data_IF_386416042028
#
_entry.id   IF_386416042028
#
_cell.length_a   1.000
_cell.length_b   1.000
_cell.length_c   1.000
_cell.angle_alpha   90.00
_cell.angle_beta   90.00
_cell.angle_gamma   90.00
#
_symmetry.space_group_name_H-M   'P 1'
#
loop_
_entity.id
_entity.type
_entity.pdbx_description
1 polymer ?
#
# COMPACT_ATOMS: atom_id res chain seq x y z
N UNK A 1 88.91 15.35 -46.27
CA UNK A 1 87.90 14.24 -46.65
C UNK A 1 88.64 12.95 -46.56
N UNK A 2 87.44 12.20 -45.67
CA UNK A 2 86.33 11.88 -46.02
C UNK A 2 86.05 10.76 -44.21
N UNK A 3 84.55 11.37 -44.34
CA UNK A 3 83.25 10.78 -43.43
C UNK A 3 83.66 10.02 -42.49
N UNK A 4 83.20 10.24 -41.59
CA UNK A 4 81.35 9.84 -41.52
C UNK A 4 80.95 8.41 -41.41
N UNK A 5 80.91 7.56 -40.29
CA UNK A 5 79.72 7.27 -40.24
C UNK A 5 79.44 6.49 -38.33
N UNK A 6 78.19 7.52 -38.11
CA UNK A 6 76.94 7.11 -37.66
C UNK A 6 76.09 5.51 -37.71
N UNK A 7 76.58 4.43 -37.03
CA UNK A 7 75.31 3.47 -36.81
C UNK A 7 75.02 4.24 -35.51
N UNK A 8 73.51 5.02 -35.33
CA UNK A 8 72.71 4.42 -36.19
C UNK A 8 71.94 3.38 -35.46
N UNK A 9 71.63 3.06 -34.31
CA UNK A 9 70.73 2.39 -33.79
C UNK A 9 69.28 3.03 -34.45
N UNK A 10 68.93 1.83 -35.11
CA UNK A 10 67.84 2.09 -36.43
C UNK A 10 66.61 2.10 -35.21
N UNK A 11 65.98 3.39 -35.65
CA UNK A 11 64.31 3.85 -35.10
C UNK A 11 63.58 2.98 -35.12
N UNK A 12 63.81 1.83 -36.19
CA UNK A 12 62.84 1.21 -37.25
C UNK A 12 61.88 0.24 -35.96
N UNK A 13 62.48 0.08 -35.23
CA UNK A 13 61.45 -1.45 -34.60
C UNK A 13 60.42 -1.22 -33.26
N UNK A 14 60.27 0.19 -32.83
CA UNK A 14 59.20 0.43 -32.41
C UNK A 14 58.00 0.69 -33.33
N UNK A 15 57.85 -0.08 -33.67
CA UNK A 15 56.49 -0.86 -34.69
C UNK A 15 55.87 -1.09 -32.94
N UNK A 16 54.69 0.21 -32.50
CA UNK A 16 53.64 -0.13 -31.83
C UNK A 16 53.10 -1.58 -32.12
N UNK A 17 53.39 -2.91 -32.02
CA UNK A 17 52.99 -3.91 -32.15
C UNK A 17 50.89 -4.12 -31.99
N UNK A 18 50.19 -3.06 -33.20
CA UNK A 18 49.24 -3.11 -32.42
C UNK A 18 48.46 -4.27 -32.80
N UNK A 19 48.57 -4.89 -31.95
CA UNK A 19 47.91 -6.39 -31.33
C UNK A 19 46.73 -6.23 -31.43
N UNK A 20 46.12 -6.76 -32.68
CA UNK A 20 44.70 -6.92 -33.16
C UNK A 20 44.33 -7.53 -32.20
N UNK A 21 43.33 -7.18 -31.49
CA UNK A 21 42.49 -8.12 -30.15
C UNK A 21 42.11 -8.98 -30.69
N UNK A 22 42.44 -10.22 -30.60
CA UNK A 22 41.51 -11.54 -31.29
C UNK A 22 39.97 -11.18 -30.84
N UNK A 23 38.91 -11.63 -31.94
CA UNK A 23 37.88 -11.30 -31.96
C UNK A 23 37.28 -12.47 -30.48
N UNK A 24 37.65 -12.93 -29.84
CA UNK A 24 37.46 -13.88 -29.29
C UNK A 24 37.24 -13.20 -27.97
N UNK A 25 38.33 -12.76 -27.62
CA UNK A 25 38.70 -11.88 -26.31
C UNK A 25 37.71 -10.36 -26.57
N UNK A 26 37.56 -10.04 -27.64
CA UNK A 26 36.37 -9.02 -27.65
C UNK A 26 34.96 -9.25 -27.11
N UNK A 27 34.52 -10.68 -27.29
CA UNK A 27 33.58 -11.39 -26.97
C UNK A 27 33.57 -11.15 -25.40
N UNK A 28 34.45 -12.41 -25.02
CA UNK A 28 34.24 -12.29 -23.32
C UNK A 28 34.11 -10.78 -22.89
N UNK A 29 35.04 -9.95 -22.89
CA UNK A 29 34.96 -8.04 -22.29
C UNK A 29 33.99 -7.84 -22.70
N UNK A 30 33.02 -7.95 -23.74
CA UNK A 30 31.72 -7.80 -23.58
C UNK A 30 30.63 -8.39 -22.98
N UNK A 31 30.93 -9.70 -22.99
CA UNK A 31 29.75 -10.03 -21.98
C UNK A 31 29.85 -9.89 -20.02
N UNK A 32 31.53 -9.64 -20.27
CA UNK A 32 31.42 -9.62 -18.73
C UNK A 32 31.33 -8.08 -18.63
N UNK A 33 30.84 -7.14 -19.66
CA UNK A 33 30.93 -5.32 -19.24
C UNK A 33 29.24 -5.81 -19.24
N UNK A 34 28.61 -6.67 -19.93
CA UNK A 34 27.44 -6.93 -20.04
C UNK A 34 26.76 -7.18 -18.59
N UNK A 35 27.27 -8.40 -18.33
CA UNK A 35 27.08 -8.79 -16.97
C UNK A 35 26.92 -7.69 -15.76
N UNK A 36 28.00 -7.04 -15.64
CA UNK A 36 28.56 -6.17 -14.76
C UNK A 36 27.18 -5.26 -14.59
N UNK A 37 26.80 -4.55 -16.04
CA UNK A 37 26.17 -3.75 -15.84
C UNK A 37 24.63 -3.92 -15.67
N UNK A 38 24.01 -5.32 -16.24
CA UNK A 38 23.06 -5.73 -15.78
C UNK A 38 22.47 -6.46 -14.20
N UNK A 39 23.51 -6.48 -13.71
CA UNK A 39 23.97 -6.66 -12.33
C UNK A 39 23.47 -5.47 -11.79
N UNK A 40 24.31 -4.26 -11.88
CA UNK A 40 24.20 -3.24 -11.43
C UNK A 40 22.41 -2.43 -11.41
N UNK A 41 22.03 -2.67 -13.04
CA UNK A 41 20.79 -2.41 -12.98
C UNK A 41 19.63 -3.07 -11.96
N UNK A 42 19.48 -4.18 -11.73
CA UNK A 42 19.08 -5.64 -10.89
C UNK A 42 19.53 -4.86 -9.63
N UNK A 43 20.41 -4.16 -8.86
CA UNK A 43 20.12 -3.69 -8.42
C UNK A 43 19.47 -2.37 -7.75
N UNK A 44 19.49 -1.62 -8.69
CA UNK A 44 18.79 -0.59 -9.09
C UNK A 44 16.84 -1.25 -8.85
N UNK A 45 16.22 -1.91 -9.18
CA UNK A 45 15.64 -2.50 -9.38
C UNK A 45 14.81 -3.17 -8.00
N UNK A 46 15.88 -3.68 -7.41
CA UNK A 46 15.35 -3.72 -5.26
C UNK A 46 15.25 -2.94 -4.93
N UNK A 47 16.20 -1.88 -4.97
CA UNK A 47 15.91 -0.26 -4.22
C UNK A 47 14.74 0.21 -4.75
N UNK A 48 14.25 -0.03 -5.57
CA UNK A 48 12.98 0.87 -6.18
C UNK A 48 11.96 -0.63 -5.46
N UNK A 49 12.08 -1.74 -5.98
CA UNK A 49 11.05 -2.58 -4.97
C UNK A 49 10.63 -2.64 -3.41
N UNK A 50 11.66 -1.85 -2.99
CA UNK A 50 12.26 -2.06 -1.43
C UNK A 50 10.73 -0.15 -1.04
N UNK A 51 10.93 0.54 -1.65
CA UNK A 51 10.05 1.60 -1.91
C UNK A 51 9.13 1.53 -2.14
N UNK A 52 8.48 0.31 -2.90
CA UNK A 52 7.11 0.49 -3.90
C UNK A 52 6.46 -0.78 -2.04
N UNK A 53 6.98 -1.55 -1.72
CA UNK A 53 6.89 -2.41 -0.59
C UNK A 53 6.81 -2.04 0.39
N UNK A 54 7.64 -0.85 0.73
CA UNK A 54 7.41 -0.04 1.82
C UNK A 54 5.88 1.34 2.15
N UNK A 55 5.59 1.62 0.50
CA UNK A 55 4.84 2.24 0.44
C UNK A 55 3.35 1.75 0.83
N UNK A 56 3.39 0.23 0.08
CA UNK A 56 2.19 -0.54 -0.23
C UNK A 56 1.80 -0.96 1.53
N UNK A 57 2.81 -1.64 2.00
CA UNK A 57 2.87 -2.07 3.25
C UNK A 57 1.94 -0.57 4.56
N UNK A 58 2.45 0.59 4.03
CA UNK A 58 1.80 1.73 5.03
C UNK A 58 0.78 1.87 4.50
N UNK A 59 0.20 1.29 3.27
CA UNK A 59 -1.41 1.37 2.90
C UNK A 59 -2.28 0.91 3.41
N UNK A 60 -1.40 -0.91 3.86
CA UNK A 60 -2.28 -1.79 4.50
C UNK A 60 -2.42 -1.25 5.73
N UNK A 61 -1.77 -1.19 6.40
CA UNK A 61 -1.26 -0.71 7.96
C UNK A 61 -2.62 0.04 8.06
N UNK A 62 -2.60 1.59 7.28
CA UNK A 62 -3.54 2.48 7.95
C UNK A 62 -4.73 1.92 7.47
N UNK A 63 -5.17 1.26 6.12
CA UNK A 63 -6.36 0.63 6.10
C UNK A 63 -6.57 -0.05 6.98
N UNK A 64 -6.10 -1.45 7.48
CA UNK A 64 -5.95 -1.91 8.27
C UNK A 64 -6.80 -1.07 9.87
N UNK A 65 -6.11 -0.05 10.23
CA UNK A 65 -6.24 0.62 11.31
C UNK A 65 -7.44 1.38 11.23
N UNK A 66 -8.12 1.66 10.36
CA UNK A 66 -9.13 2.50 9.94
C UNK A 66 -10.63 1.40 9.89
N UNK A 67 -10.29 0.65 9.53
CA UNK A 67 -11.06 -0.35 9.59
C UNK A 67 -11.15 -1.12 10.63
N UNK A 68 -10.44 -1.31 11.56
CA UNK A 68 -10.22 -1.89 12.98
C UNK A 68 -10.85 -0.76 13.74
N UNK A 69 -10.91 0.79 13.95
CA UNK A 69 -11.51 1.43 14.40
C UNK A 69 -12.98 1.79 14.05
N UNK A 70 -13.56 1.62 12.27
CA UNK A 70 -14.92 1.69 12.30
C UNK A 70 -15.55 0.36 12.79
N UNK A 71 -14.44 -0.78 13.25
CA UNK A 71 -15.58 -1.94 13.59
C UNK A 71 -15.68 -1.56 15.25
N UNK A 72 -14.42 -1.51 15.95
CA UNK A 72 -14.64 -0.39 17.26
C UNK A 72 -16.19 0.64 17.63
N UNK A 73 -16.20 1.39 16.56
CA UNK A 73 -17.02 2.16 16.79
C UNK A 73 -18.97 1.35 16.29
N UNK A 74 -18.89 0.63 15.57
CA UNK A 74 -19.90 0.34 15.49
C UNK A 74 -20.05 -0.89 16.15
N UNK A 75 -19.67 -1.66 16.89
CA UNK A 75 -19.18 -2.32 18.15
C UNK A 75 -20.32 -1.34 19.37
N UNK A 76 -19.19 -0.48 19.51
CA UNK A 76 -19.93 0.35 20.24
C UNK A 76 -21.29 1.23 20.55
N UNK A 77 -21.87 1.51 19.12
CA UNK A 77 -23.25 1.42 18.63
C UNK A 77 -24.02 0.29 18.93
N UNK A 78 -23.89 -0.91 18.70
CA UNK A 78 -24.42 -1.61 19.09
C UNK A 78 -24.55 -2.09 20.44
N UNK A 79 -23.54 -1.72 21.06
CA UNK A 79 -23.86 -1.74 22.35
C UNK A 79 -24.50 -0.98 23.10
N UNK A 80 -24.60 0.49 22.71
CA UNK A 80 -25.52 1.52 23.16
C UNK A 80 -27.08 0.76 22.62
N UNK A 81 -27.10 0.73 21.29
CA UNK A 81 -28.73 0.21 20.77
C UNK A 81 -29.02 -1.29 21.89
N UNK A 82 -27.90 -2.24 22.20
CA UNK A 82 -28.26 -3.42 23.49
C UNK A 82 -29.11 -2.45 24.88
N UNK A 83 -28.38 -1.55 24.78
CA UNK A 83 -28.68 -1.00 26.18
C UNK A 83 -29.95 -0.32 25.82
N UNK A 84 -30.29 0.52 25.35
CA UNK A 84 -31.49 1.47 24.90
C UNK A 84 -32.66 1.05 24.80
N UNK A 85 -32.07 -0.62 24.15
CA UNK A 85 -33.68 -1.43 24.18
C UNK A 85 -34.15 -2.01 25.45
N UNK A 86 -32.94 -2.26 26.09
CA UNK A 86 -32.92 -2.59 27.53
C UNK A 86 -33.55 -2.15 28.72
N UNK A 87 -33.60 -0.37 28.66
CA UNK A 87 -34.17 0.45 28.89
C UNK A 87 -35.37 0.75 28.53
N UNK A 88 -35.67 0.57 27.25
CA UNK A 88 -37.20 0.71 26.74
C UNK A 88 -37.85 -0.45 27.24
N UNK A 89 -37.55 -1.22 27.38
CA UNK A 89 -38.26 -3.11 28.06
C UNK A 89 -38.47 -2.51 29.60
N UNK A 90 -37.99 -1.96 30.11
CA UNK A 90 -37.78 -1.81 31.31
C UNK A 90 -38.77 -0.66 31.52
N UNK A 91 -38.79 0.76 30.67
CA UNK A 91 -40.29 1.27 30.58
C UNK A 91 -41.28 1.08 30.60
N UNK A 92 -41.19 0.27 29.64
CA UNK A 92 -42.66 -0.50 28.96
C UNK A 92 -43.04 -1.38 30.14
N UNK A 93 -42.23 -1.96 31.15
CA UNK A 93 -43.04 -2.59 32.30
C UNK A 93 -43.23 -1.59 33.08
N UNK A 94 -42.97 -0.82 33.33
CA UNK A 94 -42.85 0.38 34.56
C UNK A 94 -44.37 1.32 34.01
N UNK A 95 -44.69 1.14 33.10
CA UNK A 95 -46.10 2.11 32.26
C UNK A 95 -47.13 0.90 31.98
N UNK A 96 -46.77 0.02 32.06
CA UNK A 96 -47.94 -1.56 32.25
C UNK A 96 -48.48 -1.69 33.34
N UNK A 97 -47.18 -1.52 34.49
CA UNK A 97 -47.87 -0.96 35.92
C UNK A 97 -48.65 -0.21 36.44
N UNK A 98 -48.03 1.35 35.68
CA UNK A 98 -49.15 2.56 35.86
C UNK A 98 -50.33 2.63 35.57
N UNK A 99 -50.64 2.03 34.31
CA UNK A 99 -51.66 1.90 33.79
C UNK A 99 -52.92 0.89 34.41
N UNK A 100 -52.32 0.17 35.36
CA UNK A 100 -53.19 -1.03 35.75
C UNK A 100 -53.94 -0.43 37.39
N UNK A 101 -55.52 -0.24 37.18
CA UNK A 101 -55.98 0.74 38.25
C UNK A 101 -55.70 0.40 39.53
N UNK A 102 -55.26 -0.90 39.88
CA UNK A 102 -55.30 -1.25 41.65
C UNK A 102 -54.02 -1.17 41.84
N UNK A 103 -53.05 -0.97 40.98
CA UNK A 103 -51.44 -1.73 41.63
C UNK A 103 -50.35 -0.23 42.01
N UNK A 104 -50.84 0.93 41.95
CA UNK A 104 -50.07 2.06 42.80
C UNK A 104 -50.91 2.93 43.22
N UNK A 105 -50.85 3.10 44.40
CA UNK A 105 -51.65 5.02 45.24
C UNK A 105 -50.73 5.82 45.56
N UNK A 106 -51.48 6.73 45.34
CA UNK A 106 -50.54 7.86 46.15
C UNK A 106 -48.74 7.90 45.83
N UNK A 107 -48.16 8.37 46.92
CA UNK A 107 -46.91 8.94 46.83
C UNK A 107 -46.17 7.84 45.90
N UNK A 108 -46.58 6.71 45.64
CA UNK A 108 -45.97 5.50 44.40
C UNK A 108 -45.84 5.76 43.01
N UNK A 109 -47.34 6.56 42.76
CA UNK A 109 -47.76 6.70 41.33
C UNK A 109 -46.89 7.90 40.77
N UNK A 110 -46.19 8.88 41.73
CA UNK A 110 -45.38 9.93 41.38
C UNK A 110 -44.01 9.58 41.04
N UNK A 111 -43.42 8.50 42.18
CA UNK A 111 -42.06 7.80 41.86
C UNK A 111 -41.97 7.19 40.52
N UNK A 112 -42.84 6.63 40.13
CA UNK A 112 -43.00 5.90 38.70
C UNK A 112 -43.17 6.80 37.77
N UNK A 113 -43.95 7.92 37.77
CA UNK A 113 -43.69 8.92 36.72
C UNK A 113 -42.61 9.94 36.86
N UNK A 114 -42.34 9.71 37.33
CA UNK A 114 -40.98 10.86 37.73
C UNK A 114 -39.85 9.49 37.07
N UNK A 115 -39.50 8.56 37.04
CA UNK A 115 -39.10 7.54 36.42
C UNK A 115 -38.98 7.53 34.81
N UNK A 116 -40.38 7.29 34.39
CA UNK A 116 -40.96 7.12 33.29
C UNK A 116 -40.16 8.33 32.46
N UNK A 117 -40.61 9.69 33.21
CA UNK A 117 -40.00 10.81 32.66
C UNK A 117 -38.47 11.04 32.25
N UNK A 118 -37.65 10.74 33.50
CA UNK A 118 -36.23 10.32 33.29
C UNK A 118 -35.74 9.60 32.10
N UNK A 119 -36.56 7.71 31.80
CA UNK A 119 -36.08 7.33 30.63
C UNK A 119 -36.34 7.80 29.75
N UNK A 120 -37.56 8.17 29.41
CA UNK A 120 -37.60 9.43 28.36
C UNK A 120 -36.90 10.58 27.71
N UNK A 121 -36.25 11.26 28.68
CA UNK A 121 -35.30 12.00 28.52
C UNK A 121 -33.64 11.27 28.24
N UNK A 122 -33.69 10.31 28.55
CA UNK A 122 -32.19 9.44 28.47
C UNK A 122 -32.30 9.03 27.50
N UNK A 123 -33.38 8.07 26.46
CA UNK A 123 -34.05 7.99 25.07
C UNK A 123 -33.64 9.22 24.14
N UNK A 124 -33.97 10.26 24.43
CA UNK A 124 -33.17 11.41 23.21
C UNK A 124 -32.12 11.94 23.67
N UNK A 125 -31.25 11.54 24.79
CA UNK A 125 -29.99 11.89 24.74
C UNK A 125 -29.03 10.47 23.90
N UNK A 126 -29.57 9.03 24.07
CA UNK A 126 -28.74 7.73 23.53
C UNK A 126 -29.02 8.02 22.43
N UNK A 127 -30.39 8.90 21.57
CA UNK A 127 -30.79 8.67 19.88
C UNK A 127 -29.97 9.86 19.34
N UNK A 128 -29.34 10.97 20.59
CA UNK A 128 -28.10 11.94 19.82
C UNK A 128 -27.10 11.54 20.06
N UNK A 129 -26.37 10.82 20.81
CA UNK A 129 -24.86 9.92 20.98
C UNK A 129 -24.37 9.19 19.44
N UNK A 130 -25.79 8.50 19.69
CA UNK A 130 -26.02 7.52 18.17
C UNK A 130 -25.77 7.64 17.09
N UNK A 131 -26.26 8.69 16.61
CA UNK A 131 -25.93 9.74 15.39
C UNK A 131 -24.73 10.22 15.14
N UNK A 132 -24.17 10.55 16.19
CA UNK A 132 -22.49 11.01 16.88
C UNK A 132 -21.81 9.93 16.27
N UNK A 133 -21.96 8.38 16.50
CA UNK A 133 -21.26 7.54 16.65
C UNK A 133 -21.54 7.01 15.50
N UNK A 134 -22.13 7.20 14.52
CA UNK A 134 -23.05 6.71 12.97
C UNK A 134 -22.03 7.14 12.09
N UNK A 135 -21.90 8.90 12.63
CA UNK A 135 -21.35 9.88 11.54
C UNK A 135 -19.72 9.13 11.76
N UNK A 136 -18.99 9.20 12.99
CA UNK A 136 -17.76 8.43 13.02
C UNK A 136 -17.40 7.61 12.64
N UNK A 137 -18.26 6.50 12.39
CA UNK A 137 -18.11 5.45 11.57
C UNK A 137 -17.76 5.39 10.09
N UNK A 138 -18.54 6.16 9.90
CA UNK A 138 -19.06 6.42 8.48
C UNK A 138 -17.93 7.26 7.86
N UNK A 139 -17.54 8.35 8.38
CA UNK A 139 -15.95 9.06 8.02
C UNK A 139 -14.72 7.90 8.15
N UNK A 140 -14.86 7.27 8.88
CA UNK A 140 -13.59 6.47 9.24
C UNK A 140 -13.79 5.44 7.63
N UNK A 141 -15.08 4.64 7.03
CA UNK A 141 -15.27 3.97 6.21
C UNK A 141 -14.74 4.89 5.34
N UNK A 142 -15.57 6.28 4.92
CA UNK A 142 -15.08 6.86 4.23
C UNK A 142 -13.02 6.89 3.53
N UNK A 143 -12.73 7.38 5.00
CA UNK A 143 -11.15 7.38 4.53
C UNK A 143 -10.54 6.41 4.64
N UNK A 144 -11.21 5.04 4.97
CA UNK A 144 -10.54 3.40 4.45
C UNK A 144 -11.03 3.16 2.97
N UNK A 145 -11.90 3.58 2.52
CA UNK A 145 -12.07 3.48 1.19
C UNK A 145 -11.46 4.26 -0.20
N UNK A 146 -10.97 5.36 0.44
CA UNK A 146 -9.94 6.70 -0.31
C UNK A 146 -8.71 5.86 -0.21
N UNK A 147 -8.18 5.01 1.00
CA UNK A 147 -6.70 4.35 1.03
C UNK A 147 -6.95 3.07 0.12
N UNK A 148 -8.29 2.68 0.07
CA UNK A 148 -8.46 1.17 -0.65
C UNK A 148 -8.09 1.61 -2.01
N UNK A 149 -8.61 2.38 -2.74
CA UNK A 149 -7.96 2.78 -3.85
C UNK A 149 -7.03 2.75 -4.79
N UNK A 150 -5.86 3.07 -3.21
CA UNK A 150 -4.35 3.49 -3.95
C UNK A 150 -3.58 2.39 -3.71
N UNK A 151 -3.87 1.06 -3.06
CA UNK A 151 -3.47 -0.03 -2.46
C UNK A 151 -2.80 -1.08 -3.74
N UNK A 152 -3.63 -1.20 -4.68
CA UNK A 152 -3.88 -2.30 -6.04
C UNK A 152 -2.39 -1.54 -6.42
N UNK A 153 -2.16 -0.15 -6.89
CA UNK A 153 -0.95 0.53 -7.64
C UNK A 153 0.08 -0.06 -7.26
N UNK A 154 -0.05 0.02 -5.77
CA UNK A 154 1.72 -0.54 -4.86
C UNK A 154 1.64 -2.24 -5.49
N UNK A 155 1.27 -2.63 -4.99
CA UNK A 155 0.73 -4.18 -5.17
C UNK A 155 1.22 -5.25 -6.69
N UNK A 156 0.27 -3.94 -7.80
CA UNK A 156 0.98 -4.32 -9.15
C UNK A 156 2.46 -3.94 -9.35
N UNK A 157 2.76 -3.26 -9.17
CA UNK A 157 4.25 -2.80 -9.20
C UNK A 157 5.14 -3.17 -8.61
N UNK A 158 4.69 -3.83 -7.07
CA UNK A 158 6.23 -4.56 -6.73
C UNK A 158 6.15 -5.96 -7.17
N UNK A 159 5.06 -6.21 -7.56
CA UNK A 159 4.77 -7.74 -8.58
C UNK A 159 5.71 -7.70 -9.97
N UNK A 160 5.80 -6.47 -10.57
CA UNK A 160 6.07 -6.47 -11.87
C UNK A 160 7.75 -5.70 -11.36
N UNK A 161 8.14 -5.20 -10.63
CA UNK A 161 9.45 -5.18 -10.23
C UNK A 161 10.00 -6.51 -9.61
N UNK A 162 9.79 -7.43 -9.37
CA UNK A 162 9.64 -9.02 -8.69
C UNK A 162 9.94 -9.93 -10.04
N UNK A 163 9.21 -9.61 -11.30
CA UNK A 163 9.13 -10.37 -12.40
C UNK A 163 10.54 -9.90 -12.87
N UNK A 164 10.40 -8.52 -12.97
CA UNK A 164 12.07 -7.68 -13.66
C UNK A 164 12.92 -8.05 -12.81
N UNK A 165 13.48 -8.53 -12.28
CA UNK A 165 14.45 -9.21 -11.25
C UNK A 165 14.81 -10.40 -11.94
N UNK A 166 13.68 -11.18 -11.55
CA UNK A 166 13.89 -12.77 -11.99
C UNK A 166 14.09 -13.17 -13.25
N UNK A 167 13.42 -11.97 -14.61
CA UNK A 167 13.96 -11.49 -16.09
C UNK A 167 15.45 -11.51 -15.81
N UNK A 168 16.14 -10.35 -15.44
CA UNK A 168 17.27 -9.92 -15.45
C UNK A 168 18.08 -10.59 -14.94
N UNK A 169 17.82 -11.85 -13.73
CA UNK A 169 18.69 -12.65 -14.19
C UNK A 169 18.75 -13.71 -14.62
N UNK A 170 17.63 -14.05 -15.13
CA UNK A 170 17.65 -15.31 -16.31
C UNK A 170 18.38 -14.42 -18.28
N UNK A 171 18.44 -13.04 -18.08
CA UNK A 171 19.37 -12.22 -18.80
C UNK A 171 20.63 -12.35 -18.74
N UNK A 172 20.87 -12.39 -17.69
CA UNK A 172 22.46 -12.57 -17.01
C UNK A 172 23.31 -13.73 -17.61
N UNK A 173 22.79 -14.98 -17.38
CA UNK A 173 22.58 -16.43 -17.42
C UNK A 173 22.63 -16.64 -18.84
N UNK A 174 21.82 -16.55 -19.77
CA UNK A 174 21.43 -16.31 -21.08
C UNK A 174 22.28 -15.42 -21.87
N UNK A 175 23.26 -14.59 -21.57
CA UNK A 175 23.97 -13.91 -22.01
C UNK A 175 22.78 -12.89 -23.22
N UNK A 176 21.91 -13.03 -22.63
CA UNK A 176 20.48 -12.17 -24.03
C UNK A 176 20.16 -10.72 -23.44
N UNK A 177 20.50 -10.20 -24.57
CA UNK A 177 20.30 -8.65 -24.89
C UNK A 177 19.13 -8.76 -24.81
N UNK A 178 18.12 -9.41 -25.32
CA UNK A 178 16.42 -9.27 -25.83
C UNK A 178 15.64 -9.13 -24.57
N UNK A 179 16.26 -10.20 -23.57
CA UNK A 179 15.30 -10.58 -22.12
C UNK A 179 15.67 -9.16 -21.16
N UNK A 180 17.19 -8.81 -21.31
CA UNK A 180 17.58 -7.58 -20.54
C UNK A 180 16.47 -6.56 -20.94
N UNK A 181 16.24 -6.15 -22.07
CA UNK A 181 15.14 -5.23 -22.89
C UNK A 181 13.98 -5.52 -22.35
N UNK A 182 13.60 -6.70 -22.36
CA UNK A 182 11.96 -7.12 -21.67
C UNK A 182 12.08 -6.79 -20.52
N UNK A 183 13.19 -6.93 -19.48
CA UNK A 183 13.02 -6.66 -18.10
C UNK A 183 12.76 -5.12 -17.63
N UNK A 184 13.79 -4.22 -18.43
CA UNK A 184 13.98 -2.63 -18.09
C UNK A 184 12.63 -2.52 -18.76
N UNK A 185 11.40 -2.41 -19.49
CA UNK A 185 10.34 -2.35 -19.72
C UNK A 185 9.69 -2.62 -18.71
N UNK A 186 9.97 -3.72 -18.04
CA UNK A 186 8.89 -4.10 -16.89
C UNK A 186 9.07 -3.45 -15.69
N UNK A 187 10.25 -3.18 -15.22
CA UNK A 187 11.11 -2.30 -14.26
C UNK A 187 10.75 -0.93 -14.15
N UNK A 188 11.00 -0.29 -15.84
CA UNK A 188 9.78 1.16 -15.82
C UNK A 188 8.26 1.14 -15.76
N UNK A 189 7.88 0.34 -15.95
CA UNK A 189 6.11 -0.17 -15.66
C UNK A 189 5.80 0.10 -14.22
N UNK A 190 6.27 -1.04 -13.58
CA UNK A 190 6.30 -1.33 -12.04
C UNK A 190 7.19 -0.02 -11.48
N UNK A 191 7.99 0.58 -11.86
CA UNK A 191 8.30 2.07 -11.57
C UNK A 191 7.52 3.41 -11.47
N UNK A 192 6.91 3.30 -12.71
CA UNK A 192 5.68 4.02 -12.87
C UNK A 192 4.37 4.20 -11.91
N UNK A 193 3.91 2.90 -12.17
CA UNK A 193 3.18 2.29 -10.90
C UNK A 193 3.33 2.46 -9.66
N UNK A 194 4.32 2.61 -8.96
CA UNK A 194 5.05 2.99 -7.86
C UNK A 194 5.07 3.99 -7.25
N UNK A 195 5.32 5.18 -8.70
CA UNK A 195 5.05 6.62 -8.31
C UNK A 195 3.58 7.10 -8.42
N UNK A 196 3.25 6.25 -9.69
CA UNK A 196 1.39 6.80 -9.62
C UNK A 196 0.56 6.47 -8.10
N UNK A 197 0.96 5.41 -7.12
CA UNK A 197 0.60 4.94 -5.87
C UNK A 197 0.80 6.22 -5.37
N UNK A 198 1.94 6.57 -5.21
CA UNK A 198 2.25 7.98 -4.73
C UNK A 198 1.49 9.29 -4.38
N UNK A 199 1.44 9.47 -5.96
CA UNK A 199 1.07 10.42 -6.36
C UNK A 199 -0.01 10.51 -8.05
N UNK A 200 -1.52 10.25 -6.82
CA UNK A 200 -2.45 9.37 -8.08
C UNK A 200 -2.43 10.56 -8.86
N UNK A 201 -1.65 10.72 -10.11
CA UNK A 201 -1.94 11.76 -11.14
C UNK A 201 -2.73 11.14 -12.14
N UNK A 202 -2.75 10.12 -12.35
CA UNK A 202 -3.66 8.86 -13.25
C UNK A 202 -4.41 7.93 -12.58
N UNK A 203 -6.18 8.22 -12.70
CA UNK A 203 -6.67 7.11 -12.07
C UNK A 203 -6.74 6.33 -13.47
N UNK A 204 -5.91 5.05 -13.21
CA UNK A 204 -6.52 4.05 -14.35
C UNK A 204 -7.68 3.11 -14.07
N UNK A 205 -8.77 3.25 -14.67
CA UNK A 205 -10.23 2.92 -14.58
C UNK A 205 -10.12 1.58 -14.31
N UNK A 206 -9.40 0.69 -14.81
CA UNK A 206 -9.17 -0.90 -14.91
C UNK A 206 -8.95 -1.34 -13.81
N UNK A 207 -7.81 -0.47 -12.89
CA UNK A 207 -7.64 -1.28 -11.38
C UNK A 207 -8.69 -1.09 -10.39
N UNK A 208 -10.54 -0.42 -10.85
CA UNK A 208 -11.38 -0.25 -9.73
C UNK A 208 -12.10 -1.81 -9.37
N UNK A 209 -11.89 -2.85 -10.19
CA UNK A 209 -12.77 -4.08 -10.21
C UNK A 209 -12.34 -4.85 -9.23
N UNK A 210 -12.76 -4.88 -7.69
CA UNK A 210 -13.24 -5.88 -6.95
C UNK A 210 -13.39 -5.03 -5.51
#
# INVERSE_FOLDING_TARGET
MPCGRRFGEDPASRVAEIEVPNPDEIHERGETAFGRRAALTTAIYAVVLSIAALGGNNTVKEMLLAQQQSSDQWAFYQAKVIREHQYRGQKMLLEAQLAEPSALKGPERAKVEALAAKFAEEEKRYNTEKKEIEAEAKKLEATRDHRRARHPYFEFGEVLLQIAIVSASVAILSTSRQIFWFSLVLAVLGAGLTVNGFVPIFSLSFLHHH
#
